data_IF_422805151183
#
_entry.id   IF_422805151183
#
_cell.length_a   1.000
_cell.length_b   1.000
_cell.length_c   1.000
_cell.angle_alpha   90.00
_cell.angle_beta   90.00
_cell.angle_gamma   90.00
#
_symmetry.space_group_name_H-M   'P 1'
#
loop_
_entity.id
_entity.type
_entity.pdbx_description
1 polymer ?
#
# COMPACT_ATOMS: atom_id res chain seq x y z
N UNK A 1 1.12 52.68 -7.53
CA UNK A 1 1.30 53.74 -8.36
C UNK A 1 1.82 54.59 -8.01
N UNK A 2 1.04 55.34 -7.36
CA UNK A 2 1.46 56.66 -6.21
C UNK A 2 3.07 56.84 -6.17
N UNK A 3 3.10 56.19 -5.38
CA UNK A 3 5.06 55.45 -5.05
C UNK A 3 5.76 55.36 -6.04
N UNK A 4 5.46 54.72 -7.13
CA UNK A 4 6.05 54.59 -8.36
C UNK A 4 5.89 55.87 -8.81
N UNK A 5 5.50 56.65 -9.23
CA UNK A 5 5.69 57.99 -9.56
C UNK A 5 6.13 59.16 -8.99
N UNK A 6 6.15 59.60 -7.81
CA UNK A 6 6.90 60.26 -7.09
C UNK A 6 8.27 59.48 -7.15
N UNK A 7 8.74 58.41 -6.88
CA UNK A 7 10.00 57.96 -7.12
C UNK A 7 10.62 57.68 -8.23
N UNK A 8 9.57 58.12 -9.13
CA UNK A 8 10.25 57.84 -10.76
C UNK A 8 10.21 59.50 -11.88
N UNK A 9 8.80 60.11 -10.62
CA UNK A 9 9.04 61.71 -12.27
C UNK A 9 8.89 62.84 -10.60
N UNK A 10 8.96 62.53 -9.55
CA UNK A 10 9.01 63.48 -8.50
C UNK A 10 7.56 64.24 -8.33
N UNK A 11 7.80 65.60 -8.42
CA UNK A 11 7.20 66.79 -8.68
C UNK A 11 6.81 67.13 -9.92
N UNK A 12 7.26 66.69 -11.14
CA UNK A 12 7.46 66.86 -12.20
C UNK A 12 6.23 66.95 -13.32
N UNK A 13 5.33 67.79 -12.79
CA UNK A 13 4.26 67.41 -13.75
C UNK A 13 4.00 67.16 -15.44
N UNK A 14 5.13 67.48 -15.87
CA UNK A 14 5.60 67.24 -17.61
C UNK A 14 5.96 65.53 -17.95
N UNK A 15 6.68 65.32 -16.71
CA UNK A 15 6.95 63.45 -16.89
C UNK A 15 6.02 62.90 -16.81
N UNK A 16 5.33 62.96 -15.71
CA UNK A 16 3.51 62.45 -15.11
C UNK A 16 2.44 62.17 -16.56
N UNK A 17 2.76 63.49 -16.97
CA UNK A 17 1.80 63.70 -18.41
C UNK A 17 2.37 63.09 -19.31
N UNK A 18 3.38 63.08 -19.78
CA UNK A 18 4.15 62.00 -20.89
C UNK A 18 4.15 60.42 -20.44
N UNK A 19 4.20 59.85 -19.47
CA UNK A 19 3.73 58.36 -18.63
C UNK A 19 2.84 58.11 -18.52
N UNK A 20 1.33 59.34 -18.56
CA UNK A 20 0.21 58.96 -18.59
C UNK A 20 -0.29 58.88 -20.14
N UNK A 21 0.10 59.74 -21.00
CA UNK A 21 -0.08 59.36 -22.17
C UNK A 21 0.49 57.76 -22.91
N UNK A 22 1.86 57.30 -22.77
CA UNK A 22 2.37 56.74 -23.08
C UNK A 22 1.53 55.30 -22.77
N UNK A 23 1.27 55.25 -21.42
CA UNK A 23 0.57 54.24 -20.91
C UNK A 23 -1.18 53.98 -20.90
N UNK A 24 -1.62 55.05 -21.53
CA UNK A 24 -2.84 55.39 -22.29
C UNK A 24 -2.39 54.79 -23.71
N UNK A 25 -1.62 55.13 -24.47
CA UNK A 25 -1.48 55.30 -26.03
C UNK A 25 -0.75 53.78 -26.14
N UNK A 26 0.19 53.27 -25.40
CA UNK A 26 0.90 51.94 -25.70
C UNK A 26 0.64 50.89 -24.70
N UNK A 27 -0.41 50.54 -23.69
CA UNK A 27 -0.86 49.62 -22.92
C UNK A 27 -2.06 49.31 -23.46
N UNK A 28 -1.89 48.15 -23.26
CA UNK A 28 -3.48 47.56 -23.73
C UNK A 28 -3.59 46.61 -23.28
N UNK A 29 -5.44 46.73 -22.47
CA UNK A 29 -5.90 45.61 -21.57
C UNK A 29 -6.77 44.84 -22.09
N UNK A 30 -6.25 43.33 -22.67
CA UNK A 30 -6.99 42.22 -23.48
C UNK A 30 -7.99 42.10 -22.47
N UNK A 31 -9.18 42.09 -22.39
CA UNK A 31 -10.37 41.66 -20.94
C UNK A 31 -11.05 40.24 -22.76
N UNK A 32 -11.02 39.42 -21.38
CA UNK A 32 -11.83 38.10 -22.05
C UNK A 32 -12.64 38.16 -21.03
N UNK A 33 -13.59 37.94 -22.03
CA UNK A 33 -15.60 37.75 -21.44
C UNK A 33 -15.85 36.44 -21.82
N UNK A 34 -16.35 35.53 -20.82
CA UNK A 34 -16.69 34.16 -21.01
C UNK A 34 -18.17 33.73 -20.77
N UNK A 35 -18.80 33.04 -21.54
CA UNK A 35 -20.26 32.79 -21.09
C UNK A 35 -20.83 32.04 -19.61
N UNK A 36 -19.57 31.44 -19.31
CA UNK A 36 -19.57 30.64 -17.86
C UNK A 36 -18.32 30.83 -17.16
N UNK A 37 -18.24 31.03 -15.64
CA UNK A 37 -16.57 30.55 -15.08
C UNK A 37 -16.11 29.53 -15.65
N UNK A 38 -16.84 28.14 -15.76
CA UNK A 38 -15.96 27.04 -16.32
C UNK A 38 -15.24 27.73 -17.86
N UNK A 39 -15.99 28.33 -18.70
CA UNK A 39 -15.32 28.36 -19.79
C UNK A 39 -14.15 29.55 -19.50
N UNK A 40 -14.23 30.64 -18.45
CA UNK A 40 -13.65 31.40 -17.82
C UNK A 40 -12.08 30.21 -17.41
N UNK A 41 -12.27 29.28 -16.26
CA UNK A 41 -11.29 28.52 -15.82
C UNK A 41 -10.98 28.24 -16.77
N UNK A 42 -11.24 27.48 -17.86
CA UNK A 42 -10.48 26.52 -19.63
C UNK A 42 -9.80 28.04 -20.04
N UNK A 43 -10.58 29.10 -20.24
CA UNK A 43 -9.55 29.94 -21.02
C UNK A 43 -8.45 30.50 -20.38
N UNK A 44 -8.55 30.47 -19.01
CA UNK A 44 -7.02 30.33 -18.38
C UNK A 44 -5.87 29.53 -17.90
N UNK A 45 -6.84 28.27 -18.31
CA UNK A 45 -5.80 27.02 -18.12
C UNK A 45 -4.94 27.29 -19.65
N UNK A 46 -5.56 27.83 -20.42
CA UNK A 46 -5.12 27.36 -21.86
C UNK A 46 -4.52 28.41 -21.51
N UNK A 47 -4.62 29.90 -21.73
CA UNK A 47 -3.57 31.13 -21.30
C UNK A 47 -2.15 30.66 -20.14
N UNK A 48 -2.20 29.76 -19.43
CA UNK A 48 -1.69 29.48 -18.21
C UNK A 48 -0.15 28.30 -19.28
N UNK A 49 -0.51 28.11 -20.08
CA UNK A 49 0.18 26.74 -20.79
C UNK A 49 1.53 27.45 -21.04
N UNK A 50 1.65 28.63 -20.89
CA UNK A 50 3.06 29.17 -21.25
C UNK A 50 4.09 28.98 -20.18
N UNK A 51 3.21 28.61 -18.68
CA UNK A 51 3.80 28.12 -17.53
C UNK A 51 3.53 27.13 -16.70
N UNK A 52 3.64 27.02 -15.72
CA UNK A 52 3.29 25.59 -14.76
C UNK A 52 1.79 25.76 -14.71
N UNK A 53 0.76 24.80 -15.36
CA UNK A 53 -0.72 24.84 -15.00
C UNK A 53 -1.00 24.92 -13.83
N UNK A 54 -2.30 25.01 -13.71
CA UNK A 54 -3.12 24.95 -12.51
C UNK A 54 -3.22 23.22 -12.22
N UNK A 55 -3.24 22.43 -11.21
CA UNK A 55 -3.29 21.32 -11.19
C UNK A 55 -4.70 21.47 -10.42
N UNK A 56 -5.41 20.25 -10.53
CA UNK A 56 -6.93 19.80 -9.85
C UNK A 56 -7.11 20.70 -8.26
N UNK A 57 -6.07 20.82 -7.53
CA UNK A 57 -5.87 21.08 -6.29
C UNK A 57 -6.49 22.10 -6.50
N UNK A 58 -5.18 23.45 -7.26
CA UNK A 58 -5.14 24.89 -7.52
C UNK A 58 -6.72 25.12 -8.13
N UNK A 59 -7.66 24.26 -8.44
CA UNK A 59 -8.56 24.27 -9.30
C UNK A 59 -9.64 23.95 -8.36
N UNK A 60 -9.59 22.99 -7.63
CA UNK A 60 -10.90 22.77 -6.43
C UNK A 60 -10.61 24.06 -5.57
N UNK A 61 -9.30 24.38 -4.80
CA UNK A 61 -9.12 25.66 -3.90
C UNK A 61 -10.30 26.80 -4.53
N UNK A 62 -9.65 26.89 -5.76
CA UNK A 62 -10.79 28.38 -6.18
C UNK A 62 -12.03 27.92 -6.39
N UNK A 63 -12.61 27.06 -6.56
CA UNK A 63 -14.12 26.56 -6.73
C UNK A 63 -14.82 26.54 -5.20
N UNK A 64 -13.57 26.79 -4.57
CA UNK A 64 -14.25 26.50 -2.72
C UNK A 64 -14.54 27.86 -2.40
N UNK A 65 -13.18 28.88 -2.79
CA UNK A 65 -13.30 30.39 -2.50
C UNK A 65 -14.53 30.82 -3.20
N UNK A 66 -14.98 30.28 -4.57
CA UNK A 66 -16.14 30.96 -5.19
C UNK A 66 -17.73 30.14 -4.41
N UNK A 67 -17.80 29.67 -4.30
CA UNK A 67 -18.38 28.77 -3.43
C UNK A 67 -18.84 29.34 -1.55
N UNK A 68 -17.52 30.01 -1.29
CA UNK A 68 -17.36 30.35 0.22
C UNK A 68 -17.77 32.14 0.41
N UNK A 69 -18.47 32.05 1.84
CA UNK A 69 -18.89 33.73 1.86
C UNK A 69 -17.22 34.50 2.33
N UNK A 70 -17.08 35.84 1.74
CA UNK A 70 -15.83 36.49 1.86
C UNK A 70 -15.34 36.44 3.09
N UNK A 71 -16.48 36.57 3.93
CA UNK A 71 -16.45 37.03 5.81
C UNK A 71 -15.66 35.23 6.01
N UNK A 72 -15.33 34.66 5.73
CA UNK A 72 -15.09 33.27 5.74
C UNK A 72 -13.63 32.55 4.85
N UNK A 73 -13.30 33.67 4.30
CA UNK A 73 -12.04 33.41 3.32
C UNK A 73 -11.10 33.52 4.55
N UNK A 74 -10.32 33.50 5.33
CA UNK A 74 -9.74 33.70 6.07
C UNK A 74 -9.33 32.09 7.14
N UNK A 75 -10.55 31.29 7.54
CA UNK A 75 -11.25 30.16 7.75
C UNK A 75 -10.70 29.08 6.81
N UNK A 76 -11.50 29.49 5.65
CA UNK A 76 -10.74 28.32 3.89
C UNK A 76 -9.36 28.43 4.25
N UNK A 77 -9.16 29.78 4.28
CA UNK A 77 -7.38 29.55 3.59
C UNK A 77 -6.44 29.08 5.06
N UNK A 78 -7.09 29.06 5.92
CA UNK A 78 -6.13 28.36 7.16
C UNK A 78 -6.25 26.59 7.03
N UNK A 79 -7.89 26.38 6.73
CA UNK A 79 -7.93 24.86 6.44
C UNK A 79 -7.38 24.41 5.02
N UNK A 80 -7.32 25.13 4.03
CA UNK A 80 -6.92 25.27 2.97
C UNK A 80 -5.50 24.33 3.31
N UNK A 81 -4.86 25.36 3.56
CA UNK A 81 -2.97 25.44 4.41
C UNK A 81 -2.92 23.92 5.29
N UNK A 82 -4.18 23.84 6.28
CA UNK A 82 -3.33 22.88 7.26
C UNK A 82 -4.00 21.11 6.01
N UNK A 83 -4.46 20.96 4.99
CA UNK A 83 -4.89 20.30 3.85
C UNK A 83 -3.55 19.77 3.30
N UNK A 84 -2.76 20.98 2.63
CA UNK A 84 -1.53 20.86 1.93
C UNK A 84 -0.33 20.67 2.70
N UNK A 85 -0.10 20.82 4.01
CA UNK A 85 0.95 20.89 4.84
C UNK A 85 1.23 19.34 5.74
N UNK A 86 -0.40 18.72 5.85
CA UNK A 86 -0.69 17.50 5.87
C UNK A 86 -0.20 16.52 5.27
N UNK A 87 -0.49 17.36 4.02
CA UNK A 87 -0.28 15.73 2.72
C UNK A 87 1.11 15.76 2.50
N UNK A 88 1.54 17.39 1.98
CA UNK A 88 3.30 17.53 2.47
C UNK A 88 4.16 16.63 3.35
N UNK A 89 4.06 16.44 4.22
CA UNK A 89 4.36 15.86 5.78
C UNK A 89 4.19 14.46 5.44
N UNK A 90 3.94 13.66 4.48
CA UNK A 90 3.47 12.41 4.50
C UNK A 90 4.21 12.02 3.20
N UNK A 91 4.91 13.05 2.30
CA UNK A 91 5.67 12.78 1.08
C UNK A 91 4.56 12.27 -0.22
N UNK A 92 3.21 12.55 0.15
CA UNK A 92 2.39 12.05 -1.29
C UNK A 92 1.71 12.75 -1.85
N UNK A 93 1.35 12.44 -2.71
CA UNK A 93 0.80 12.95 -4.66
C UNK A 93 -0.22 13.87 -4.14
N UNK A 94 -0.72 15.26 -3.66
CA UNK A 94 -2.13 15.91 -3.15
C UNK A 94 -3.39 14.94 -4.54
N UNK A 95 -3.14 14.84 -5.48
CA UNK A 95 -3.47 14.49 -7.13
C UNK A 95 -3.74 12.69 -6.62
N UNK A 96 -2.99 12.09 -5.55
CA UNK A 96 -3.35 10.63 -5.67
C UNK A 96 -4.53 10.64 -4.58
N UNK A 97 -4.14 11.59 -3.36
CA UNK A 97 -4.90 11.31 -2.52
C UNK A 97 -6.95 11.95 -2.87
N UNK A 98 -6.87 13.16 -3.53
CA UNK A 98 -7.77 12.96 -4.02
C UNK A 98 -8.73 12.45 -4.70
N UNK A 99 -7.61 11.80 -5.46
CA UNK A 99 -8.61 10.85 -6.20
C UNK A 99 -9.01 9.41 -5.51
N UNK A 100 -8.32 9.07 -4.67
CA UNK A 100 -8.94 7.71 -3.47
C UNK A 100 -9.63 8.18 -2.34
N UNK A 101 -9.72 9.61 -2.16
CA UNK A 101 -10.94 10.44 -1.41
C UNK A 101 -12.12 10.05 -2.18
N UNK A 102 -12.11 10.54 -3.78
CA UNK A 102 -13.40 10.48 -4.35
C UNK A 102 -14.03 8.88 -3.98
N UNK A 103 -13.09 7.92 -4.97
CA UNK A 103 -13.03 6.56 -4.96
C UNK A 103 -13.58 6.33 -3.38
N UNK A 104 -13.20 6.58 -2.69
CA UNK A 104 -13.49 5.74 -0.83
C UNK A 104 -14.97 6.36 -0.41
N UNK A 105 -15.39 8.07 -1.11
CA UNK A 105 -16.05 8.29 -0.15
C UNK A 105 -17.62 8.68 -0.95
N UNK A 106 -17.70 8.76 -2.64
CA UNK A 106 -18.66 8.87 -3.43
C UNK A 106 -18.95 7.42 -4.27
N UNK A 107 -20.03 7.30 -4.72
CA UNK A 107 -20.48 6.15 -5.33
C UNK A 107 -20.21 6.42 -7.03
N UNK A 108 -19.67 5.55 -7.26
CA UNK A 108 -19.31 5.62 -9.22
C UNK A 108 -20.62 4.62 -9.88
N UNK A 109 -20.65 5.24 -10.43
CA UNK A 109 -21.99 4.33 -11.48
C UNK A 109 -21.17 3.07 -12.02
N UNK A 110 -22.31 2.00 -11.74
CA UNK A 110 -21.92 0.38 -12.03
C UNK A 110 -21.08 0.37 -13.31
N UNK A 111 -21.46 1.27 -14.36
CA UNK A 111 -21.01 1.25 -16.14
C UNK A 111 -19.37 2.00 -15.68
N UNK A 112 -19.27 2.92 -14.81
CA UNK A 112 -18.32 4.05 -14.58
C UNK A 112 -16.80 3.46 -14.26
N UNK A 113 -15.99 3.53 -15.47
CA UNK A 113 -14.47 3.15 -15.09
C UNK A 113 -14.54 4.27 -13.71
N UNK A 114 -12.75 3.89 -12.45
CA UNK A 114 -12.54 5.02 -12.18
C UNK A 114 -11.98 5.80 -12.40
N UNK A 115 -11.92 7.19 -11.90
CA UNK A 115 -11.47 8.84 -12.29
C UNK A 115 -10.25 8.72 -12.30
N UNK A 116 -9.81 9.30 -13.40
CA UNK A 116 -8.04 9.30 -13.25
C UNK A 116 -8.25 11.05 -12.97
N UNK A 117 -6.75 10.93 -13.06
CA UNK A 117 -6.01 12.27 -12.45
C UNK A 117 -6.35 13.48 -12.81
N UNK A 118 -6.74 13.31 -14.26
CA UNK A 118 -6.89 14.30 -14.82
C UNK A 118 -8.34 15.12 -14.56
N UNK A 119 -9.06 14.09 -14.37
CA UNK A 119 -10.78 14.32 -14.07
C UNK A 119 -11.39 14.51 -12.89
N UNK A 120 -10.21 14.69 -11.79
CA UNK A 120 -10.69 14.93 -10.86
C UNK A 120 -11.48 16.65 -10.35
N UNK A 121 -11.06 17.52 -11.22
CA UNK A 121 -11.93 18.98 -11.01
C UNK A 121 -13.39 18.74 -11.53
N UNK A 122 -13.09 18.19 -13.01
CA UNK A 122 -14.39 18.06 -13.76
C UNK A 122 -15.10 17.19 -12.78
N UNK A 123 -14.93 16.58 -12.05
CA UNK A 123 -15.89 15.40 -11.29
C UNK A 123 -16.61 16.12 -10.08
N UNK A 124 -15.31 16.89 -9.36
CA UNK A 124 -15.86 17.83 -8.35
C UNK A 124 -16.83 18.86 -8.89
N UNK A 125 -16.59 19.70 -10.09
CA UNK A 125 -17.51 20.32 -10.47
C UNK A 125 -19.13 19.88 -11.35
N UNK A 126 -19.32 18.42 -11.27
CA UNK A 126 -20.24 17.44 -11.87
C UNK A 126 -21.34 17.36 -10.54
N UNK A 127 -20.14 17.39 -9.90
CA UNK A 127 -21.00 16.46 -8.21
C UNK A 127 -20.69 17.79 -6.85
N UNK A 128 -20.86 19.28 -7.10
CA UNK A 128 -20.49 20.07 -6.14
C UNK A 128 -21.55 19.92 -5.25
N UNK A 129 -22.76 19.77 -5.87
CA UNK A 129 -23.98 19.57 -4.86
C UNK A 129 -23.85 18.52 -3.45
N UNK A 130 -23.47 17.33 -4.23
CA UNK A 130 -23.39 16.33 -3.43
C UNK A 130 -22.33 16.34 -2.76
N UNK A 131 -21.22 16.84 -3.10
CA UNK A 131 -19.75 16.72 -2.03
C UNK A 131 -20.21 17.94 -0.73
N UNK A 132 -21.12 18.86 -1.34
CA UNK A 132 -21.58 20.06 -0.01
C UNK A 132 -20.69 21.15 -0.44
N UNK A 133 -19.83 21.32 -1.48
CA UNK A 133 -19.33 22.36 -2.10
C UNK A 133 -19.81 23.74 -1.81
N UNK A 134 -21.49 23.78 -2.40
CA UNK A 134 -22.29 24.86 -2.85
C UNK A 134 -22.99 25.04 -0.97
N UNK A 135 -22.98 24.18 -0.27
CA UNK A 135 -24.19 24.39 0.46
C UNK A 135 -23.20 24.33 2.56
N UNK A 136 -22.20 23.93 2.23
CA UNK A 136 -20.76 24.18 2.98
C UNK A 136 -19.67 23.74 2.71
N UNK A 137 -19.17 24.56 2.16
CA UNK A 137 -17.54 24.57 1.55
C UNK A 137 -16.50 24.00 2.68
N UNK A 138 -16.49 24.87 3.61
CA UNK A 138 -16.13 24.66 5.23
C UNK A 138 -15.97 23.27 5.89
N UNK A 139 -17.58 22.88 5.39
CA UNK A 139 -17.25 21.44 5.91
C UNK A 139 -16.81 20.63 5.25
N UNK A 140 -17.11 20.46 3.94
CA UNK A 140 -16.15 19.80 2.94
C UNK A 140 -14.84 19.69 3.08
N UNK A 141 -14.10 21.04 3.19
CA UNK A 141 -12.59 20.79 3.30
C UNK A 141 -12.25 20.56 4.33
N UNK A 142 -13.04 20.39 5.67
CA UNK A 142 -12.97 19.74 7.24
C UNK A 142 -12.54 18.39 7.01
N UNK A 143 -13.53 18.17 5.74
CA UNK A 143 -13.34 16.11 5.88
C UNK A 143 -12.68 16.04 5.09
N UNK A 144 -11.84 16.61 4.24
CA UNK A 144 -10.26 16.79 3.40
C UNK A 144 -9.57 16.17 4.43
N UNK A 145 -8.95 17.29 5.66
CA UNK A 145 -8.46 17.64 6.73
C UNK A 145 -7.94 16.39 6.97
N UNK A 146 -9.26 16.16 7.62
CA UNK A 146 -9.79 14.85 8.41
C UNK A 146 -9.26 13.76 7.57
N UNK A 147 -9.55 13.27 6.44
CA UNK A 147 -9.09 12.11 5.74
C UNK A 147 -7.48 12.27 5.14
N UNK A 148 -7.04 13.33 5.15
CA UNK A 148 -5.17 13.67 5.06
C UNK A 148 -5.08 13.44 5.95
N UNK A 149 -5.02 13.65 7.52
CA UNK A 149 -5.09 13.14 8.43
C UNK A 149 -4.86 11.52 9.15
N UNK A 150 -6.08 11.16 8.13
CA UNK A 150 -5.62 9.55 8.40
C UNK A 150 -4.75 9.00 7.58
N UNK A 151 -4.92 9.46 6.40
CA UNK A 151 -3.94 9.23 5.37
C UNK A 151 -2.86 9.15 5.72
N UNK A 152 -2.16 9.99 6.42
CA UNK A 152 -0.95 9.81 7.51
C UNK A 152 -0.82 9.33 7.87
N UNK A 153 -1.45 9.44 8.88
CA UNK A 153 -1.18 7.96 9.72
C UNK A 153 -0.77 6.26 8.90
N UNK A 154 -2.11 6.36 8.38
CA UNK A 154 -1.80 4.86 7.59
C UNK A 154 -0.63 4.58 6.81
N UNK A 155 -0.13 5.82 5.77
CA UNK A 155 1.26 5.35 5.14
C UNK A 155 2.26 5.24 6.60
N UNK A 156 2.05 5.97 7.91
CA UNK A 156 3.41 5.33 8.96
C UNK A 156 2.85 4.36 9.56
N UNK A 157 2.08 2.98 8.96
CA UNK A 157 2.02 2.27 9.52
C UNK A 157 1.64 2.46 10.83
N UNK A 158 0.23 3.43 11.05
CA UNK A 158 -0.82 3.96 12.09
C UNK A 158 -1.88 3.99 12.11
N UNK A 159 -2.74 3.00 12.85
CA UNK A 159 -4.29 3.41 12.91
C UNK A 159 -5.26 4.62 12.88
N UNK A 160 -6.23 4.66 13.25
CA UNK A 160 -7.10 5.48 13.07
C UNK A 160 -7.13 6.61 14.39
N UNK A 161 -6.87 6.27 15.32
CA UNK A 161 -6.44 6.42 16.75
C UNK A 161 -4.63 6.94 16.50
N UNK A 162 -4.07 6.85 15.78
CA UNK A 162 -2.66 7.27 15.71
C UNK A 162 -1.64 6.35 16.38
N UNK A 163 -2.36 5.47 16.54
CA UNK A 163 -1.52 4.18 16.90
C UNK A 163 -0.94 3.14 16.51
N UNK A 164 0.37 2.32 16.34
CA UNK A 164 0.82 1.60 15.59
C UNK A 164 -0.37 0.30 15.33
N UNK A 165 -0.33 -0.01 14.42
CA UNK A 165 -1.18 -0.66 13.70
C UNK A 165 -0.25 -1.88 12.49
N UNK A 166 -0.12 -2.89 13.21
CA UNK A 166 0.39 -3.99 12.40
C UNK A 166 0.46 -4.44 11.12
N UNK A 167 -0.65 -4.78 11.07
CA UNK A 167 -1.05 -5.02 9.38
C UNK A 167 -1.00 -3.99 8.56
N UNK A 168 -1.22 -2.55 8.82
CA UNK A 168 -0.65 -1.44 8.28
C UNK A 168 0.86 -1.38 7.84
N UNK A 169 1.55 -1.81 8.78
CA UNK A 169 3.07 -1.35 8.92
C UNK A 169 3.55 -2.58 8.04
N UNK A 170 2.82 -4.03 8.21
CA UNK A 170 3.12 -5.24 7.22
C UNK A 170 2.70 -4.73 5.26
N UNK A 171 1.70 -3.85 5.52
CA UNK A 171 1.65 -3.73 3.86
C UNK A 171 2.48 -2.63 3.31
N UNK A 172 3.26 -1.91 4.15
CA UNK A 172 4.41 -0.80 3.65
C UNK A 172 5.52 -1.65 3.52
N UNK A 173 5.77 -3.13 4.14
CA UNK A 173 6.49 -3.94 3.48
C UNK A 173 6.68 -4.76 2.28
N UNK A 174 4.47 -4.56 1.80
CA UNK A 174 4.65 -5.09 0.68
C UNK A 174 4.10 -4.45 -0.74
N UNK A 175 3.83 -3.20 0.07
CA UNK A 175 3.61 -2.54 -1.30
C UNK A 175 4.22 -1.61 -2.45
N UNK A 176 5.52 -1.28 -1.95
CA UNK A 176 6.23 -0.18 -2.78
C UNK A 176 5.29 0.73 -3.33
N UNK A 177 5.24 1.15 -4.28
CA UNK A 177 4.43 2.18 -4.82
C UNK A 177 3.19 1.68 -5.19
N UNK A 178 2.72 0.70 -4.82
CA UNK A 178 1.00 0.94 -4.94
C UNK A 178 0.39 1.21 -3.71
N UNK A 179 -0.76 1.59 -3.73
CA UNK A 179 -1.27 2.76 -3.18
C UNK A 179 -2.95 2.57 -2.57
N UNK A 180 -3.32 1.58 -3.41
CA UNK A 180 -4.90 1.43 -3.93
C UNK A 180 -6.07 1.07 -2.88
N UNK A 181 -4.68 0.34 -1.83
CA UNK A 181 -5.34 0.12 -0.38
C UNK A 181 -5.77 1.11 0.58
N UNK A 182 -5.64 2.19 -0.04
CA UNK A 182 -6.52 3.46 0.98
C UNK A 182 -7.49 3.70 0.70
N UNK A 183 -7.90 2.98 -0.50
CA UNK A 183 -9.69 3.16 -1.04
C UNK A 183 -10.33 2.96 0.01
N UNK A 184 -10.15 1.59 0.39
CA UNK A 184 -10.26 0.66 1.50
C UNK A 184 -10.58 1.21 3.08
N UNK A 185 -8.80 1.87 3.02
CA UNK A 185 -8.83 1.96 4.47
C UNK A 185 -9.47 3.79 4.38
N UNK A 186 -9.34 4.17 4.06
CA UNK A 186 -10.41 5.43 3.86
C UNK A 186 -11.70 5.42 4.12
N UNK A 187 -12.39 4.67 3.75
CA UNK A 187 -13.89 3.87 3.13
C UNK A 187 -14.04 3.78 4.49
N UNK A 188 -12.84 2.66 5.20
CA UNK A 188 -13.72 1.84 6.78
C UNK A 188 -13.09 2.61 8.07
N UNK A 189 -12.66 4.26 7.64
CA UNK A 189 -11.77 5.25 9.05
C UNK A 189 -12.82 5.43 9.80
N UNK A 190 -14.18 5.30 9.83
CA UNK A 190 -15.55 5.40 10.96
C UNK A 190 -15.47 4.12 11.72
N UNK A 191 -14.43 2.94 11.51
CA UNK A 191 -15.02 1.83 12.54
C UNK A 191 -14.47 2.09 13.09
N UNK A 192 -14.36 1.45 14.82
CA UNK A 192 -14.17 1.77 15.76
C UNK A 192 -12.38 0.90 15.48
N UNK A 193 -11.20 1.32 16.63
CA UNK A 193 -9.94 0.99 16.36
C UNK A 193 -9.57 -0.45 15.88
N UNK A 194 -10.14 -1.61 17.52
CA UNK A 194 -10.25 -2.91 16.63
C UNK A 194 -10.44 -2.90 15.51
N UNK A 195 -11.84 -2.76 15.01
CA UNK A 195 -12.69 -3.34 14.23
C UNK A 195 -11.70 -2.74 12.69
N UNK A 196 -11.42 -1.57 12.79
CA UNK A 196 -10.65 -1.53 11.32
C UNK A 196 -8.53 -1.88 11.40
N UNK A 197 -8.45 -2.49 12.85
CA UNK A 197 -7.39 -3.50 13.02
C UNK A 197 -7.76 -4.77 11.86
N UNK A 198 -8.99 -5.37 12.13
CA UNK A 198 -9.31 -6.45 11.56
C UNK A 198 -9.52 -6.22 9.59
N UNK A 199 -10.09 -5.00 9.30
CA UNK A 199 -10.43 -4.69 8.10
C UNK A 199 -8.74 -4.15 7.68
N UNK A 200 -7.92 -3.67 8.51
CA UNK A 200 -6.58 -3.63 7.93
C UNK A 200 -5.70 -5.58 7.83
N UNK A 201 -5.86 -6.31 8.65
CA UNK A 201 -5.76 -7.70 8.61
C UNK A 201 -6.24 -8.04 7.03
N UNK A 202 -7.66 -8.03 6.94
CA UNK A 202 -8.35 -8.47 5.86
C UNK A 202 -8.10 -7.58 4.46
N UNK A 203 -7.52 -6.72 4.34
CA UNK A 203 -6.93 -6.13 3.81
C UNK A 203 -5.51 -6.13 3.20
N UNK A 204 -4.68 -6.16 4.19
CA UNK A 204 -3.28 -7.22 3.71
C UNK A 204 -3.56 -8.55 3.15
N UNK A 205 -4.16 -8.93 3.92
CA UNK A 205 -4.24 -10.55 2.65
C UNK A 205 -4.92 -10.64 1.67
N UNK A 206 -5.88 -9.69 1.31
CA UNK A 206 -6.58 -9.68 -0.30
C UNK A 206 -5.78 -9.08 -1.11
N UNK A 207 -4.70 -7.86 -0.70
CA UNK A 207 -3.71 -6.65 -1.12
C UNK A 207 -2.52 -7.79 -1.92
N UNK A 208 -2.15 -8.66 -0.85
CA UNK A 208 -1.26 -10.38 -1.31
C UNK A 208 -1.49 -10.81 -2.11
N UNK A 209 -2.75 -11.31 -2.13
CA UNK A 209 -3.57 -12.13 -3.23
C UNK A 209 -3.11 -11.14 -4.32
N UNK A 210 -3.82 -10.25 -4.53
CA UNK A 210 -3.52 -9.97 -5.71
C UNK A 210 -2.44 -9.50 -6.36
N UNK A 211 -1.68 -9.22 -5.46
CA UNK A 211 -0.17 -9.00 -5.54
C UNK A 211 0.34 -10.29 -6.39
N UNK A 212 0.34 -11.32 -5.61
CA UNK A 212 0.75 -12.87 -6.10
C UNK A 212 0.00 -13.35 -7.37
N UNK A 213 -1.18 -13.10 -7.49
CA UNK A 213 -2.04 -13.42 -8.54
C UNK A 213 -1.43 -12.75 -9.93
N UNK A 214 -0.45 -11.31 -9.97
CA UNK A 214 -0.32 -10.65 -10.80
C UNK A 214 -1.50 -10.00 -11.33
N UNK A 215 -2.61 -9.87 -10.27
CA UNK A 215 -3.56 -9.07 -11.06
C UNK A 215 -4.02 -7.64 -11.80
N UNK A 216 -4.58 -7.03 -12.21
CA UNK A 216 -4.27 -6.01 -12.87
C UNK A 216 -5.16 -4.82 -11.54
N UNK A 217 -4.17 -3.82 -11.83
CA UNK A 217 -4.29 -2.57 -11.04
C UNK A 217 -5.69 -2.09 -11.26
N UNK A 218 -6.58 -1.65 -12.48
CA UNK A 218 -7.67 -1.64 -12.72
C UNK A 218 -8.43 -1.71 -12.03
N UNK A 219 -8.37 -3.13 -12.41
CA UNK A 219 -9.07 -4.41 -11.50
C UNK A 219 -9.55 -4.02 -10.22
N UNK A 220 -8.71 -4.25 -9.27
CA UNK A 220 -8.89 -3.80 -7.78
C UNK A 220 -8.97 -2.74 -7.11
N UNK A 221 -8.99 -1.88 -7.89
CA UNK A 221 -8.85 -0.46 -8.05
C UNK A 221 -10.66 0.02 -8.14
N UNK A 222 -10.97 -0.33 -9.02
CA UNK A 222 -12.37 -0.52 -9.32
C UNK A 222 -13.31 -1.37 -8.26
N UNK A 223 -13.17 -2.67 -7.84
CA UNK A 223 -13.47 -3.46 -7.37
C UNK A 223 -13.50 -2.56 -5.85
N UNK A 224 -12.38 -2.22 -4.96
CA UNK A 224 -12.20 -0.89 -3.94
C UNK A 224 -13.15 -0.03 -3.86
N UNK A 225 -13.14 0.78 -5.08
CA UNK A 225 -14.45 2.10 -5.36
C UNK A 225 -15.36 1.31 -5.36
N UNK A 226 -16.13 0.40 -6.00
CA UNK A 226 -17.93 0.09 -5.90
C UNK A 226 -18.21 -0.64 -4.26
N UNK A 227 -17.13 -1.44 -3.54
CA UNK A 227 -17.31 -1.75 -2.09
C UNK A 227 -17.09 -0.93 -1.64
N UNK A 228 -16.08 0.29 -1.47
CA UNK A 228 -16.10 1.34 -0.48
C UNK A 228 -17.00 2.35 -0.37
N UNK A 229 -18.82 2.01 -0.67
CA UNK A 229 -20.07 2.69 -0.33
C UNK A 229 -20.45 1.82 0.96
N UNK A 230 -20.49 0.37 0.40
CA UNK A 230 -20.93 -0.49 1.48
C UNK A 230 -20.02 -0.52 2.82
N UNK A 231 -18.77 -0.31 2.56
CA UNK A 231 -17.73 -0.43 3.70
C UNK A 231 -17.45 1.10 4.95
N UNK A 232 -17.91 2.12 3.97
CA UNK A 232 -18.33 3.63 4.90
C UNK A 232 -19.60 3.43 5.96
N UNK A 233 -20.38 2.32 5.14
CA UNK A 233 -22.07 2.51 6.15
C UNK A 233 -21.85 1.17 7.47
N UNK A 234 -20.69 0.38 7.49
CA UNK A 234 -20.27 -0.27 8.55
C UNK A 234 -19.74 0.18 9.46
N UNK A 235 -20.42 0.09 11.15
CA UNK A 235 -20.45 0.69 12.20
C UNK A 235 -19.68 -0.60 13.17
N UNK A 236 -20.66 -1.69 12.96
CA UNK A 236 -20.46 -3.09 13.69
C UNK A 236 -19.57 -3.70 13.61
N UNK A 237 -19.18 -4.70 14.70
CA UNK A 237 -18.28 -5.93 14.32
C UNK A 237 -19.40 -6.89 13.22
N UNK A 238 -20.52 -7.14 13.06
CA UNK A 238 -21.32 -7.66 12.27
C UNK A 238 -21.47 -7.66 10.85
N UNK A 239 -21.53 -5.67 11.02
CA UNK A 239 -21.35 -4.96 9.53
C UNK A 239 -19.93 -5.58 8.74
N UNK A 240 -18.77 -5.42 9.68
CA UNK A 240 -17.78 -5.71 9.08
C UNK A 240 -17.24 -6.90 8.53
N UNK A 241 -18.05 -8.01 9.46
CA UNK A 241 -17.99 -9.55 9.18
C UNK A 241 -18.49 -9.84 7.50
N UNK A 242 -19.85 -8.98 7.48
CA UNK A 242 -20.74 -9.17 6.65
C UNK A 242 -20.26 -8.66 5.18
N UNK A 243 -19.88 -7.44 4.90
CA UNK A 243 -18.65 -6.92 4.28
C UNK A 243 -17.41 -7.77 4.12
N UNK A 244 -16.90 -8.04 4.82
CA UNK A 244 -16.01 -9.39 4.33
C UNK A 244 -16.09 -10.21 3.56
N UNK A 245 -17.46 -11.18 4.09
CA UNK A 245 -17.71 -12.66 3.56
C UNK A 245 -18.59 -12.15 2.06
N UNK A 246 -19.01 -10.84 1.95
CA UNK A 246 -19.75 -10.63 1.11
C UNK A 246 -18.77 -10.01 -0.20
N UNK A 247 -17.29 -9.82 -0.27
CA UNK A 247 -17.28 -9.43 -1.18
C UNK A 247 -15.28 -9.58 -1.19
N UNK A 248 -14.39 -10.10 -0.04
CA UNK A 248 -13.11 -10.00 0.40
C UNK A 248 -13.35 -11.80 -0.09
N UNK A 249 -13.73 -12.51 0.98
CA UNK A 249 -13.53 -13.71 0.54
C UNK A 249 -13.99 -15.02 -0.84
N UNK A 250 -14.83 -14.20 -1.30
CA UNK A 250 -15.35 -14.84 -2.08
C UNK A 250 -14.34 -14.36 -3.37
N UNK A 251 -14.14 -12.84 -3.39
CA UNK A 251 -13.35 -12.72 -4.40
C UNK A 251 -11.83 -13.33 -4.48
N UNK A 252 -11.32 -13.67 -2.76
CA UNK A 252 -10.02 -14.20 -2.71
C UNK A 252 -10.32 -15.69 -3.15
N UNK A 253 -11.15 -16.41 -3.05
CA UNK A 253 -12.01 -17.84 -3.30
C UNK A 253 -11.78 -17.96 -4.16
N UNK A 254 -11.91 -16.79 -5.48
CA UNK A 254 -12.18 -17.37 -7.30
C UNK A 254 -10.34 -17.27 -7.82
N UNK A 255 -9.77 -17.10 -6.95
CA UNK A 255 -8.36 -16.80 -6.71
C UNK A 255 -7.70 -18.06 -6.50
N UNK A 256 -8.35 -18.91 -5.32
CA UNK A 256 -7.37 -19.81 -4.75
C UNK A 256 -6.43 -20.58 -5.88
N UNK A 257 -6.90 -21.27 -6.76
CA UNK A 257 -5.62 -22.19 -7.38
C UNK A 257 -4.43 -21.01 -8.18
N UNK A 258 -5.08 -19.84 -8.51
CA UNK A 258 -3.87 -19.03 -9.39
C UNK A 258 -2.78 -18.67 -8.28
N UNK A 259 -3.48 -18.47 -6.81
CA UNK A 259 -2.27 -18.21 -5.77
C UNK A 259 -1.52 -19.67 -5.90
N UNK A 260 -2.68 -20.42 -5.51
CA UNK A 260 -1.59 -22.12 -5.27
C UNK A 260 -0.48 -22.17 -6.00
N UNK A 261 -0.98 -21.92 -7.28
CA UNK A 261 -0.01 -22.31 -9.17
C UNK A 261 1.32 -21.01 -8.39
N UNK A 262 1.03 -19.86 -8.46
CA UNK A 262 1.84 -18.81 -8.10
C UNK A 262 3.33 -19.21 -7.05
N UNK A 263 2.85 -19.45 -5.89
CA UNK A 263 3.24 -19.76 -4.80
C UNK A 263 4.07 -21.02 -5.07
N UNK A 264 3.19 -22.30 -5.61
CA UNK A 264 3.99 -23.28 -6.20
C UNK A 264 5.10 -23.21 -6.91
N UNK A 265 4.87 -22.04 -8.17
CA UNK A 265 6.18 -21.63 -9.09
C UNK A 265 6.87 -20.47 -8.62
N UNK A 266 6.67 -19.99 -7.74
CA UNK A 266 7.15 -18.74 -7.16
C UNK A 266 9.11 -19.30 -7.53
N UNK A 267 9.71 -17.80 -8.32
CA UNK A 267 10.97 -17.62 -8.41
C UNK A 267 10.99 -16.53 -8.04
N UNK A 268 12.73 -15.71 -7.80
CA UNK A 268 13.31 -14.61 -7.88
C UNK A 268 12.79 -13.46 -9.01
N UNK A 269 12.94 -14.02 -9.83
CA UNK A 269 12.69 -13.27 -11.24
C UNK A 269 11.46 -13.39 -11.14
N UNK A 270 10.13 -13.83 -10.68
CA UNK A 270 8.77 -13.56 -11.02
C UNK A 270 7.88 -12.54 -9.88
N UNK A 271 8.95 -11.93 -8.66
CA UNK A 271 8.61 -11.01 -7.75
C UNK A 271 9.85 -9.92 -7.72
N UNK A 272 9.48 -8.76 -7.16
CA UNK A 272 10.26 -7.62 -6.57
C UNK A 272 11.06 -8.56 -5.14
N UNK A 273 12.28 -8.18 -5.24
CA UNK A 273 13.00 -8.37 -3.86
C UNK A 273 12.58 -7.88 -2.80
N UNK A 274 12.23 -6.86 -2.42
CA UNK A 274 11.19 -6.69 -0.89
C UNK A 274 10.13 -7.18 -0.64
N UNK A 275 9.46 -7.80 -2.21
CA UNK A 275 8.34 -8.68 -1.83
C UNK A 275 8.25 -10.31 -0.97
N UNK A 276 9.68 -10.18 -2.23
CA UNK A 276 10.51 -11.77 -1.87
C UNK A 276 10.24 -11.49 -0.52
N UNK A 277 10.72 -10.90 0.20
CA UNK A 277 11.86 -10.84 1.41
C UNK A 277 10.17 -10.36 2.74
N UNK A 278 9.50 -9.85 2.17
CA UNK A 278 8.06 -9.62 3.25
C UNK A 278 6.92 -11.37 2.94
N UNK A 279 7.69 -12.10 1.59
CA UNK A 279 6.94 -13.41 2.20
C UNK A 279 7.86 -14.45 2.61
N UNK A 280 8.83 -14.51 2.69
CA UNK A 280 9.90 -15.27 3.80
C UNK A 280 9.77 -14.78 5.11
N UNK A 281 9.74 -13.58 5.27
CA UNK A 281 9.13 -13.03 6.66
C UNK A 281 7.73 -13.21 7.10
N UNK A 282 7.12 -13.54 6.28
CA UNK A 282 5.39 -13.35 6.59
C UNK A 282 5.76 -14.85 7.12
N UNK A 283 6.02 -15.70 6.73
CA UNK A 283 6.05 -17.42 6.61
C UNK A 283 6.63 -17.42 8.20
N UNK A 284 7.82 -17.31 7.78
CA UNK A 284 8.43 -17.17 9.18
C UNK A 284 8.26 -16.56 10.42
N UNK A 285 7.44 -15.66 10.44
CA UNK A 285 6.66 -14.71 11.54
C UNK A 285 5.44 -16.06 11.98
N UNK A 286 4.72 -16.03 10.88
CA UNK A 286 3.73 -17.31 11.33
C UNK A 286 4.29 -18.54 12.03
N UNK A 287 5.22 -18.97 11.72
CA UNK A 287 5.66 -20.21 12.40
C UNK A 287 6.14 -19.60 14.21
N UNK A 288 7.25 -18.40 13.71
CA UNK A 288 6.89 -18.05 15.11
C UNK A 288 5.94 -17.87 16.18
N UNK A 289 4.98 -17.01 15.59
CA UNK A 289 3.38 -16.93 16.59
C UNK A 289 2.63 -17.90 16.92
N UNK A 290 2.74 -19.33 15.73
CA UNK A 290 1.86 -20.61 16.17
C UNK A 290 3.35 -21.45 17.39
N UNK A 291 4.48 -21.23 17.20
CA UNK A 291 5.31 -21.53 18.12
C UNK A 291 5.39 -21.34 19.36
N UNK A 292 5.86 -19.65 19.90
CA UNK A 292 5.58 -19.41 21.07
C UNK A 292 4.36 -18.37 21.17
N UNK A 293 3.95 -17.74 20.74
CA UNK A 293 2.25 -17.02 20.90
C UNK A 293 2.98 -15.71 22.01
N UNK A 294 4.20 -15.33 21.43
CA UNK A 294 4.64 -14.10 21.99
C UNK A 294 4.49 -12.82 21.59
N UNK A 295 4.22 -11.86 22.23
CA UNK A 295 3.38 -10.48 21.29
C UNK A 295 4.71 -9.87 20.77
N UNK A 296 6.21 -10.12 21.27
CA UNK A 296 6.70 -9.60 20.53
C UNK A 296 6.96 -10.24 18.75
N UNK A 297 6.49 -11.13 18.83
CA UNK A 297 7.06 -11.76 17.56
C UNK A 297 5.85 -11.16 16.25
N UNK A 298 4.95 -10.22 16.92
CA UNK A 298 3.92 -9.80 15.83
C UNK A 298 4.27 -8.57 15.17
N UNK A 299 5.22 -8.22 15.37
CA UNK A 299 6.63 -7.37 14.54
C UNK A 299 7.33 -7.85 13.25
N UNK A 300 6.74 -7.49 11.99
CA UNK A 300 7.50 -8.02 10.90
C UNK A 300 8.83 -7.46 10.88
N UNK A 301 8.59 -6.22 11.58
CA UNK A 301 9.98 -5.64 11.57
C UNK A 301 11.49 -6.35 12.01
N UNK A 302 11.33 -7.42 12.79
CA UNK A 302 12.49 -8.25 13.50
C UNK A 302 12.83 -9.42 12.27
N UNK A 303 12.37 -9.76 10.63
CA UNK A 303 12.21 -10.48 10.17
C UNK A 303 13.19 -9.70 8.87
N UNK A 304 12.61 -8.15 8.80
CA UNK A 304 12.74 -7.78 7.46
C UNK A 304 13.95 -6.90 7.45
N UNK A 305 14.56 -6.56 9.16
CA UNK A 305 15.87 -5.59 8.82
C UNK A 305 16.55 -6.21 8.46
N UNK A 306 17.75 -5.17 8.49
CA UNK A 306 19.51 -5.20 7.89
C UNK A 306 20.13 -6.08 8.51
N UNK A 307 19.98 -6.76 10.10
CA UNK A 307 20.49 -7.77 10.37
C UNK A 307 20.09 -9.01 9.91
N UNK A 308 19.00 -9.18 9.19
CA UNK A 308 18.60 -10.77 8.32
C UNK A 308 19.09 -10.55 7.00
N UNK A 309 19.27 -11.90 6.29
CA UNK A 309 19.98 -12.01 4.92
C UNK A 309 18.53 -12.92 4.55
N UNK A 310 18.29 -12.84 3.13
CA UNK A 310 17.40 -14.12 2.11
C UNK A 310 18.89 -15.02 1.84
N UNK A 311 18.42 -16.21 2.38
CA UNK A 311 19.77 -17.27 2.37
C UNK A 311 19.59 -17.89 0.86
N UNK A 312 20.25 -18.21 0.17
CA UNK A 312 20.45 -19.39 -0.64
C UNK A 312 20.61 -20.87 -0.60
N UNK A 313 20.26 -21.98 -0.03
CA UNK A 313 20.53 -22.89 0.35
C UNK A 313 21.19 -23.83 -0.50
N UNK A 314 21.02 -23.88 -1.80
CA UNK A 314 21.65 -24.08 -3.34
C UNK A 314 22.88 -22.28 -3.63
N UNK A 315 24.05 -22.28 -3.20
CA UNK A 315 24.05 -21.20 -3.59
C UNK A 315 24.20 -20.42 -4.86
N UNK A 316 24.13 -19.17 -5.14
CA UNK A 316 24.40 -18.55 -6.28
C UNK A 316 25.55 -18.31 -6.44
N UNK A 317 26.62 -18.65 -6.38
CA UNK A 317 27.70 -18.54 -7.05
C UNK A 317 28.77 -20.11 -6.00
N UNK A 318 28.37 -20.83 -6.43
CA UNK A 318 29.11 -22.51 -6.13
C UNK A 318 30.34 -22.51 -6.50
N UNK A 319 31.41 -23.08 -5.85
CA UNK A 319 32.23 -23.88 -6.56
C UNK A 319 31.83 -24.62 -7.45
N UNK A 320 33.00 -24.75 -8.44
CA UNK A 320 32.54 -26.18 -9.67
C UNK A 320 32.21 -27.47 -9.09
N UNK A 321 32.53 -28.11 -7.93
CA UNK A 321 32.28 -29.34 -7.27
C UNK A 321 31.13 -29.05 -6.25
N UNK A 322 30.78 -27.69 -6.26
CA UNK A 322 29.58 -28.22 -4.95
C UNK A 322 28.20 -27.68 -6.21
N UNK A 323 28.10 -27.16 -7.32
CA UNK A 323 27.39 -27.39 -8.60
C UNK A 323 27.37 -29.04 -8.77
N UNK A 324 28.59 -29.30 -9.23
CA UNK A 324 28.26 -31.06 -10.02
C UNK A 324 27.49 -31.98 -9.10
N UNK A 325 27.57 -31.61 -7.79
CA UNK A 325 27.27 -32.73 -6.89
C UNK A 325 25.13 -32.27 -6.37
N UNK A 326 25.06 -31.26 -7.41
CA UNK A 326 23.47 -31.49 -7.52
C UNK A 326 23.31 -32.15 -8.40
N UNK A 327 21.93 -32.59 -7.83
CA UNK A 327 21.57 -34.16 -8.76
C UNK A 327 20.94 -33.92 -10.24
N UNK A 328 21.10 -32.38 -10.79
CA UNK A 328 20.45 -31.78 -11.69
C UNK A 328 21.16 -30.54 -12.39
N UNK A 329 22.90 -30.36 -12.56
CA UNK A 329 24.05 -29.71 -13.06
C UNK A 329 23.55 -28.58 -13.90
N UNK A 330 22.63 -29.25 -14.95
CA UNK A 330 22.38 -28.36 -16.12
C UNK A 330 21.20 -27.63 -15.56
N UNK A 331 20.60 -28.28 -15.10
CA UNK A 331 19.05 -27.32 -14.33
C UNK A 331 19.42 -26.54 -12.97
N UNK A 332 20.76 -26.06 -12.51
CA UNK A 332 21.19 -25.96 -11.11
C UNK A 332 20.59 -24.11 -11.41
N UNK A 333 20.53 -23.11 -12.44
CA UNK A 333 20.27 -22.03 -12.28
C UNK A 333 18.69 -21.79 -12.35
N UNK A 334 17.86 -22.85 -13.15
CA UNK A 334 16.33 -23.11 -12.63
C UNK A 334 15.38 -22.94 -11.13
N UNK A 335 16.48 -23.73 -10.19
CA UNK A 335 16.46 -24.28 -9.02
C UNK A 335 17.01 -23.06 -8.15
N UNK A 336 17.88 -22.51 -7.89
CA UNK A 336 19.13 -22.04 -7.25
C UNK A 336 17.83 -20.51 -6.85
N UNK A 337 17.39 -19.83 -8.01
CA UNK A 337 16.14 -18.73 -7.55
C UNK A 337 14.99 -19.56 -7.17
N UNK A 338 14.23 -20.41 -6.76
CA UNK A 338 13.24 -20.85 -6.40
C UNK A 338 12.68 -20.99 -5.33
N UNK A 339 11.36 -20.49 -4.53
CA UNK A 339 11.61 -20.04 -3.44
C UNK A 339 11.66 -21.19 -2.42
N UNK A 340 11.46 -22.64 -2.67
CA UNK A 340 11.96 -23.75 -1.90
C UNK A 340 13.22 -23.71 -1.64
N UNK A 341 14.08 -23.07 -2.38
CA UNK A 341 15.67 -22.50 -2.59
C UNK A 341 15.98 -21.39 -1.30
N UNK A 342 14.93 -20.94 -0.89
CA UNK A 342 15.37 -19.62 0.20
C UNK A 342 15.19 -19.62 1.19
N UNK A 343 15.63 -18.89 2.42
CA UNK A 343 14.92 -19.07 3.62
C UNK A 343 15.78 -17.51 4.16
N UNK A 344 15.11 -17.22 5.31
CA UNK A 344 15.80 -15.94 6.50
C UNK A 344 16.50 -16.91 7.09
N UNK A 345 18.04 -15.92 7.32
CA UNK A 345 18.70 -16.23 8.01
C UNK A 345 19.27 -14.80 8.70
N UNK A 346 20.02 -15.29 9.67
CA UNK A 346 20.72 -14.53 10.94
C UNK A 346 22.17 -13.90 10.26
N UNK A 347 22.70 -12.87 9.99
CA UNK A 347 23.66 -11.55 9.34
C UNK A 347 25.23 -12.73 9.58
N UNK A 348 25.24 -12.83 10.72
CA UNK A 348 26.25 -13.46 11.60
C UNK A 348 26.76 -14.75 10.68
N UNK A 349 25.24 -15.62 10.62
CA UNK A 349 25.07 -17.11 10.51
C UNK A 349 25.42 -17.46 8.92
N UNK A 350 24.75 -16.81 7.98
CA UNK A 350 24.95 -16.53 6.44
C UNK A 350 26.31 -15.72 5.93
N UNK A 351 26.85 -14.95 6.76
CA UNK A 351 28.38 -15.31 6.53
C UNK A 351 29.36 -16.18 6.76
N UNK A 352 29.03 -16.76 7.90
CA UNK A 352 29.65 -18.28 8.10
C UNK A 352 29.53 -19.10 7.36
N UNK A 353 28.45 -19.44 6.51
CA UNK A 353 27.94 -20.69 5.86
C UNK A 353 28.23 -20.41 4.15
N UNK A 354 28.60 -19.11 4.12
CA UNK A 354 28.89 -18.27 2.16
C UNK A 354 27.95 -19.74 1.22
N UNK A 355 29.24 -19.96 0.74
CA UNK A 355 28.77 -20.66 -0.80
C UNK A 355 29.07 -22.14 -0.72
N UNK A 356 28.95 -22.56 0.45
CA UNK A 356 28.95 -24.26 0.91
C UNK A 356 28.09 -24.89 0.83
N UNK A 357 28.41 -26.56 0.66
CA UNK A 357 27.93 -27.32 0.38
C UNK A 357 26.44 -27.03 1.65
N UNK A 358 25.15 -28.15 1.54
CA UNK A 358 24.32 -27.70 2.00
C UNK A 358 24.64 -28.34 3.57
N UNK A 359 25.55 -30.08 3.39
CA UNK A 359 25.95 -30.28 4.39
C UNK A 359 26.62 -29.70 5.20
N UNK A 360 27.47 -28.85 4.84
CA UNK A 360 28.30 -27.44 5.34
C UNK A 360 27.30 -26.76 6.11
N UNK A 361 26.46 -26.26 5.74
CA UNK A 361 25.26 -25.02 5.75
C UNK A 361 24.84 -25.36 7.19
N UNK A 362 24.28 -26.78 7.35
CA UNK A 362 23.43 -27.61 7.95
C UNK A 362 23.81 -26.74 9.70
N UNK A 363 25.18 -27.30 10.16
CA UNK A 363 25.76 -26.73 11.04
C UNK A 363 25.51 -25.24 11.85
N UNK A 364 24.91 -24.44 10.60
CA UNK A 364 25.03 -23.08 10.68
C UNK A 364 23.55 -22.60 10.60
N UNK A 365 22.69 -23.75 9.96
CA UNK A 365 20.91 -23.65 9.87
C UNK A 365 20.26 -24.29 11.36
N UNK A 366 21.03 -25.14 11.77
CA UNK A 366 20.98 -25.44 13.64
C UNK A 366 20.88 -24.54 14.27
N UNK A 367 21.89 -23.50 14.27
CA UNK A 367 21.55 -22.40 15.26
C UNK A 367 21.24 -21.28 14.89
N UNK A 368 20.17 -21.44 14.01
CA UNK A 368 19.07 -19.98 13.47
C UNK A 368 18.29 -19.81 14.54
N UNK A 369 17.80 -18.88 14.84
CA UNK A 369 16.64 -18.97 15.88
C UNK A 369 15.57 -18.79 14.91
N UNK A 370 15.39 -18.63 13.90
CA UNK A 370 13.97 -19.01 13.06
C UNK A 370 14.01 -20.22 12.99
N UNK A 371 12.60 -21.09 13.38
CA UNK A 371 12.26 -21.93 13.17
C UNK A 371 12.08 -22.49 11.97
N UNK A 372 11.50 -21.97 11.06
CA UNK A 372 11.76 -21.97 9.34
C UNK A 372 12.80 -22.35 8.79
N UNK A 373 13.77 -21.91 9.13
CA UNK A 373 15.38 -22.14 8.80
C UNK A 373 15.89 -23.43 9.50
N UNK A 374 15.50 -23.38 10.71
CA UNK A 374 16.20 -24.63 11.65
C UNK A 374 15.55 -26.19 11.34
N UNK A 375 14.16 -26.04 11.05
CA UNK A 375 13.67 -27.06 10.18
C UNK A 375 14.35 -27.86 9.12
N UNK A 376 14.92 -27.19 8.55
CA UNK A 376 15.88 -27.72 7.40
C UNK A 376 17.13 -29.06 8.13
N UNK A 377 16.94 -28.61 9.22
CA UNK A 377 18.35 -29.72 9.81
C UNK A 377 17.64 -30.58 11.20
N UNK A 378 16.66 -29.78 11.64
CA UNK A 378 15.77 -30.65 12.84
C UNK A 378 14.66 -30.00 13.30
N UNK A 379 13.69 -30.38 13.75
CA UNK A 379 12.37 -30.01 13.89
C UNK A 379 12.75 -29.83 15.72
N UNK A 380 12.56 -28.29 16.14
CA UNK A 380 12.40 -28.41 17.77
C UNK A 380 11.54 -28.91 18.53
N UNK A 381 11.41 -29.86 19.14
CA UNK A 381 10.56 -30.30 20.13
C UNK A 381 10.70 -30.20 21.78
N UNK A 382 9.49 -30.17 22.45
CA UNK A 382 9.58 -29.69 23.41
C UNK A 382 8.44 -30.71 24.17
N UNK A 383 8.33 -31.46 25.15
CA UNK A 383 7.30 -32.64 25.87
C UNK A 383 6.78 -32.92 24.59
N UNK A 384 5.41 -33.49 25.33
CA UNK A 384 4.33 -33.59 24.44
C UNK A 384 3.00 -32.90 24.06
N UNK A 385 2.76 -32.16 23.04
CA UNK A 385 1.74 -31.67 22.10
C UNK A 385 1.83 -30.34 22.68
N UNK A 386 3.18 -29.84 22.83
CA UNK A 386 3.30 -28.50 22.65
C UNK A 386 3.00 -27.60 21.41
N UNK A 387 2.80 -26.19 21.48
CA UNK A 387 2.31 -25.44 20.84
C UNK A 387 3.45 -25.26 19.37
N UNK A 388 4.98 -25.55 19.99
CA UNK A 388 6.14 -25.74 19.21
C UNK A 388 5.81 -26.85 18.51
N UNK A 389 5.65 -27.81 19.38
CA UNK A 389 5.02 -29.40 18.52
C UNK A 389 4.35 -29.15 17.25
N UNK A 390 3.35 -28.85 17.62
CA UNK A 390 2.09 -28.22 16.48
C UNK A 390 2.58 -27.30 15.51
N UNK A 391 3.06 -26.13 15.67
CA UNK A 391 3.56 -25.02 14.38
C UNK A 391 4.50 -25.83 13.52
N UNK A 392 5.52 -26.42 13.97
CA UNK A 392 6.76 -27.13 13.20
C UNK A 392 6.51 -28.45 13.12
N UNK A 393 5.10 -28.93 12.82
CA UNK A 393 4.42 -30.69 12.59
C UNK A 393 4.91 -30.66 10.90
N UNK A 394 3.98 -29.72 10.50
CA UNK A 394 4.29 -29.38 9.29
C UNK A 394 5.14 -29.22 8.14
N UNK A 395 6.18 -28.74 9.25
CA UNK A 395 7.59 -28.55 8.58
C UNK A 395 8.18 -29.74 7.98
N UNK A 396 9.35 -29.40 6.87
CA UNK A 396 10.07 -30.53 6.37
C UNK A 396 11.94 -30.60 6.80
N UNK A 397 11.96 -32.28 7.46
CA UNK A 397 13.52 -31.78 7.29
C UNK A 397 14.30 -32.69 6.27
N UNK A 398 15.44 -32.30 6.00
CA UNK A 398 15.69 -32.64 4.50
C UNK A 398 17.44 -33.38 5.30
N UNK A 399 17.69 -34.34 4.50
CA UNK A 399 18.66 -35.01 4.96
C UNK A 399 19.70 -34.72 3.78
N UNK A 400 19.39 -34.49 2.56
CA UNK A 400 20.36 -33.53 1.31
C UNK A 400 19.45 -32.78 0.31
N UNK A 401 20.38 -32.10 0.27
CA UNK A 401 19.58 -30.81 -1.04
C UNK A 401 19.27 -31.42 -2.36
N UNK A 402 18.37 -31.27 -3.27
CA UNK A 402 18.46 -31.83 -4.42
C UNK A 402 16.98 -31.50 -5.10
N UNK A 403 16.93 -31.36 -6.33
CA UNK A 403 16.11 -31.33 -6.80
C UNK A 403 14.55 -31.01 -6.35
N UNK A 404 14.89 -32.67 -6.37
CA UNK A 404 12.70 -32.88 -5.62
C UNK A 404 12.93 -32.26 -3.78
N UNK A 405 14.15 -32.12 -3.44
CA UNK A 405 14.14 -31.65 -2.07
C UNK A 405 13.55 -30.39 -1.80
N UNK A 406 13.83 -29.36 -2.90
CA UNK A 406 13.60 -27.69 -2.92
C UNK A 406 12.45 -28.10 -3.95
N UNK A 407 11.74 -28.83 -4.42
CA UNK A 407 10.52 -28.68 -5.08
C UNK A 407 9.31 -28.97 -3.56
N UNK A 408 9.43 -30.34 -2.97
CA UNK A 408 8.94 -30.43 -1.91
C UNK A 408 8.92 -29.04 -0.47
N UNK A 409 10.26 -28.04 -0.65
CA UNK A 409 9.86 -27.37 0.41
C UNK A 409 8.97 -26.55 -0.26
N UNK A 410 9.32 -26.10 -1.85
CA UNK A 410 8.31 -25.62 -2.18
C UNK A 410 6.96 -25.71 -2.18
N UNK A 411 6.24 -26.77 -2.01
CA UNK A 411 4.65 -27.33 -2.20
C UNK A 411 4.69 -26.86 -0.64
N UNK A 412 5.36 -27.29 0.47
CA UNK A 412 5.31 -27.22 2.04
C UNK A 412 5.13 -25.69 2.12
N UNK A 413 6.16 -24.65 1.73
CA UNK A 413 5.60 -23.18 1.50
C UNK A 413 4.52 -22.82 1.17
N UNK A 414 4.12 -22.88 0.00
CA UNK A 414 2.88 -22.40 -0.55
C UNK A 414 1.83 -23.49 0.03
N UNK A 415 1.62 -24.51 1.21
CA UNK A 415 0.42 -24.70 1.92
C UNK A 415 0.47 -23.95 3.08
N UNK A 416 1.41 -23.51 3.66
CA UNK A 416 1.81 -22.43 4.45
C UNK A 416 1.18 -21.51 4.37
N UNK A 417 1.78 -20.99 2.91
CA UNK A 417 1.04 -19.61 2.40
C UNK A 417 -0.31 -19.48 2.70
N UNK A 418 -0.85 -20.77 1.89
CA UNK A 418 -2.56 -20.56 2.10
C UNK A 418 -2.98 -20.44 3.38
N UNK A 419 -2.79 -21.02 4.90
CA UNK A 419 -2.34 -20.77 6.18
C UNK A 419 -2.76 -19.45 6.46
N UNK A 420 -1.40 -18.42 5.79
CA UNK A 420 -1.38 -17.22 6.55
C UNK A 420 -2.07 -16.56 5.61
N UNK A 421 -2.41 -16.20 4.51
CA UNK A 421 -3.26 -15.74 3.68
C UNK A 421 -4.73 -15.81 3.25
N UNK A 422 -4.81 -16.82 3.11
CA UNK A 422 -6.07 -17.76 3.20
C UNK A 422 -7.09 -18.64 4.01
N UNK A 423 -7.01 -18.09 5.28
CA UNK A 423 -7.07 -19.15 6.25
C UNK A 423 -8.86 -18.81 6.63
N UNK A 424 -9.00 -17.23 5.51
CA UNK A 424 -10.42 -17.07 5.87
C UNK A 424 -11.11 -17.82 4.85
N UNK A 425 -10.46 -18.32 3.44
CA UNK A 425 -11.06 -18.61 2.52
C UNK A 425 -11.63 -20.13 2.15
N UNK A 426 -10.38 -20.85 2.82
CA UNK A 426 -10.48 -21.74 3.30
C UNK A 426 -11.02 -22.36 4.87
N UNK A 427 -11.95 -22.71 5.33
CA UNK A 427 -11.74 -23.11 6.44
C UNK A 427 -11.09 -24.27 6.61
N UNK A 428 -9.96 -24.45 7.37
CA UNK A 428 -9.71 -25.37 7.68
C UNK A 428 -10.84 -26.64 8.31
N UNK A 429 -11.08 -27.87 7.55
CA UNK A 429 -11.58 -28.72 8.49
C UNK A 429 -11.30 -28.30 9.75
N UNK A 430 -12.29 -28.03 10.53
CA UNK A 430 -12.90 -27.53 12.06
C UNK A 430 -13.96 -29.18 11.95
N UNK A 431 -13.16 -30.08 11.96
CA UNK A 431 -13.59 -31.24 12.43
C UNK A 431 -12.75 -32.02 13.14
N UNK A 432 -13.19 -32.45 14.53
CA UNK A 432 -12.84 -32.50 16.00
C UNK A 432 -11.36 -31.92 16.99
N UNK A 433 -12.22 -31.74 17.97
CA UNK A 433 -13.54 -31.71 18.39
C UNK A 433 -13.57 -31.08 20.14
N UNK A 434 -15.27 -30.70 20.77
CA UNK A 434 -15.65 -30.82 21.22
C UNK A 434 -15.38 -31.97 21.78
N UNK A 435 -15.03 -32.66 22.77
CA UNK A 435 -15.24 -33.91 23.89
C UNK A 435 -14.64 -33.34 25.43
#
# INVERSE_FOLDING_TARGET
>A
IRDFLNTNFQDSSVQVKKFMAAFMLRVKLIRIVTPSLAHALKVFETINERGVGLNAMDLLKNLLFMSTPSSEFAKLKQRWKNLVDTLDSSREKPLRFLRYYILSHYKLDESSRPVREDEIYEWFVGHKLECGIETQPLAFVEQLVTCAGAWRNFVRGLGIDGAPNRYLMNISWLSGAARQHYILLLAGRNLPAPLFAELARHIENLFFCYVITRESTKTFERNFARWSSELRAAQTEEDLESFIRRYFLPDMQTRLNAFRFAMSELTEARIQQYRLRYILAKLTQYVEEQAWRNPSDGDLSKFVHGSVNIEHILPQTPMFEVANCFDRPDEYNDYKYKLGNLTLLEKTINTSVSNSSYDQKCAGYGQSSFLLTKSLVEKPHVGVDTSLNRAVKDLIQFDTWTSDSIDRRQQMLANLAEAVWMKDVSPAQEQDGDV
#
